data_IF_259539577641
#
_entry.id   IF_259539577641
#
_cell.length_a   1.000
_cell.length_b   1.000
_cell.length_c   1.000
_cell.angle_alpha   90.00
_cell.angle_beta   90.00
_cell.angle_gamma   90.00
#
_symmetry.space_group_name_H-M   'P 1'
#
loop_
_entity.id
_entity.type
_entity.pdbx_description
1 polymer ?
#
# COMPACT_ATOMS: atom_id res chain seq x y z
N UNK A 1 -16.07 60.92 -118.84
CA UNK A 1 -15.63 60.51 -117.36
C UNK A 1 -14.14 61.34 -117.17
N UNK A 2 -14.42 62.53 -115.87
CA UNK A 2 -13.27 63.06 -115.27
C UNK A 2 -12.33 62.02 -114.56
N UNK A 3 -11.69 61.88 -114.10
CA UNK A 3 -10.04 60.75 -113.54
C UNK A 3 -10.25 61.85 -112.31
N UNK A 4 -10.96 61.05 -111.21
CA UNK A 4 -10.21 61.89 -109.63
C UNK A 4 -8.97 60.95 -109.54
N UNK A 5 -8.16 62.56 -108.79
CA UNK A 5 -7.37 62.23 -108.48
C UNK A 5 -7.29 62.47 -107.20
N UNK A 6 -6.39 61.43 -106.02
CA UNK A 6 -6.22 62.03 -104.78
C UNK A 6 -5.03 63.12 -104.83
N UNK A 7 -6.14 63.78 -104.14
CA UNK A 7 -4.54 65.34 -103.54
C UNK A 7 -4.32 65.13 -102.21
N UNK A 8 -3.04 65.20 -101.81
CA UNK A 8 -2.49 65.36 -100.54
C UNK A 8 -3.73 66.12 -99.64
N UNK A 9 -4.39 67.15 -100.05
CA UNK A 9 -5.71 67.25 -98.54
C UNK A 9 -6.60 66.15 -98.77
N UNK A 10 -7.07 65.72 -99.67
CA UNK A 10 -7.89 64.58 -99.86
C UNK A 10 -7.21 63.41 -98.80
N UNK A 11 -5.55 62.90 -98.50
CA UNK A 11 -5.21 62.27 -97.68
C UNK A 11 -5.28 62.61 -96.47
N UNK A 12 -4.71 64.07 -96.11
CA UNK A 12 -4.36 65.20 -94.90
C UNK A 12 -5.66 64.90 -94.41
N UNK A 13 -6.80 64.63 -95.21
CA UNK A 13 -8.34 64.39 -94.10
C UNK A 13 -9.00 63.36 -93.73
N UNK A 14 -8.30 62.12 -94.77
CA UNK A 14 -8.28 60.58 -94.09
C UNK A 14 -7.55 60.23 -93.05
N UNK A 15 -6.32 61.25 -92.82
CA UNK A 15 -5.51 60.96 -91.74
C UNK A 15 -5.96 61.79 -90.41
N UNK A 16 -7.06 62.44 -90.57
CA UNK A 16 -7.65 63.36 -89.48
C UNK A 16 -8.63 62.40 -89.11
N UNK A 17 -9.52 62.14 -90.09
CA UNK A 17 -10.76 61.81 -89.49
C UNK A 17 -10.23 59.97 -88.81
N UNK A 18 -9.15 59.38 -89.56
CA UNK A 18 -8.83 57.99 -89.26
C UNK A 18 -8.31 58.38 -87.34
N UNK A 19 -7.38 59.29 -87.20
CA UNK A 19 -7.10 59.79 -85.99
C UNK A 19 -8.19 60.28 -84.81
N UNK A 20 -9.49 60.58 -85.20
CA UNK A 20 -10.36 61.07 -84.75
C UNK A 20 -11.27 60.21 -84.14
N UNK A 21 -11.32 58.68 -85.14
CA UNK A 21 -12.15 57.77 -85.25
C UNK A 21 -11.65 56.62 -84.22
N UNK A 22 -10.55 56.59 -84.64
CA UNK A 22 -9.76 55.50 -83.97
C UNK A 22 -8.41 56.05 -82.69
N UNK A 23 -8.27 55.28 -81.91
CA UNK A 23 -7.04 55.38 -80.73
C UNK A 23 -6.27 54.46 -81.28
N UNK A 24 -5.08 55.49 -81.22
CA UNK A 24 -3.46 55.06 -81.53
C UNK A 24 -3.04 53.69 -80.98
N UNK A 25 -2.54 52.69 -81.39
CA UNK A 25 -2.21 51.01 -80.50
C UNK A 25 -1.71 51.80 -79.05
N UNK A 26 -0.56 52.39 -79.15
CA UNK A 26 0.32 52.72 -77.93
C UNK A 26 -0.76 52.85 -76.80
N UNK A 27 -1.75 53.69 -77.23
CA UNK A 27 -3.02 54.63 -76.59
C UNK A 27 -3.77 53.33 -76.00
N UNK A 28 -4.02 52.53 -76.57
CA UNK A 28 -4.96 51.14 -76.38
C UNK A 28 -4.42 50.54 -74.94
N UNK A 29 -2.89 50.33 -74.59
CA UNK A 29 -1.98 49.99 -73.42
C UNK A 29 -2.47 50.63 -72.18
N UNK A 30 -3.06 51.28 -72.23
CA UNK A 30 -3.69 52.47 -71.17
C UNK A 30 -5.10 51.68 -70.71
N UNK A 31 -5.73 51.08 -71.56
CA UNK A 31 -7.02 50.37 -71.71
C UNK A 31 -6.91 48.42 -71.19
N UNK A 32 -5.32 48.20 -71.45
CA UNK A 32 -5.61 47.18 -70.86
C UNK A 32 -5.07 46.84 -69.36
N UNK A 33 -5.02 47.96 -68.70
CA UNK A 33 -4.37 48.07 -67.03
C UNK A 33 -5.44 47.83 -66.47
N UNK A 34 -7.09 47.23 -66.84
CA UNK A 34 -8.02 46.87 -66.02
C UNK A 34 -7.78 45.46 -65.20
N UNK A 35 -6.59 44.82 -65.59
CA UNK A 35 -6.65 43.42 -65.25
C UNK A 35 -5.29 42.81 -64.91
N UNK A 36 -4.46 44.02 -64.51
CA UNK A 36 -2.97 43.51 -63.83
C UNK A 36 -2.58 44.21 -62.85
N UNK A 37 -2.87 45.39 -62.78
CA UNK A 37 -2.40 46.60 -61.49
C UNK A 37 -3.46 46.33 -60.93
N UNK A 38 -4.87 46.05 -60.96
CA UNK A 38 -5.98 45.79 -60.36
C UNK A 38 -5.67 44.24 -59.21
N UNK A 39 -5.31 43.63 -60.17
CA UNK A 39 -4.89 41.85 -59.67
C UNK A 39 -3.32 42.38 -58.57
N UNK A 40 -2.63 42.63 -59.16
CA UNK A 40 -1.57 42.58 -58.41
C UNK A 40 -1.81 43.69 -56.86
N UNK A 41 -2.81 44.48 -56.91
CA UNK A 41 -3.25 45.37 -55.40
C UNK A 41 -4.04 44.47 -55.28
N UNK A 42 -4.46 43.82 -55.71
CA UNK A 42 -5.96 42.73 -54.74
C UNK A 42 -4.95 41.60 -54.39
N UNK A 43 -3.92 41.15 -54.48
CA UNK A 43 -3.12 40.03 -54.16
C UNK A 43 -2.72 40.73 -52.72
N UNK A 44 -1.73 42.08 -53.31
CA UNK A 44 -1.28 42.69 -51.89
C UNK A 44 -2.43 42.79 -50.70
N UNK A 45 -3.34 43.40 -50.96
CA UNK A 45 -4.47 43.75 -50.45
C UNK A 45 -4.95 42.55 -49.23
N UNK A 46 -5.12 41.52 -50.28
CA UNK A 46 -5.43 40.19 -49.81
C UNK A 46 -3.78 39.23 -48.67
N UNK A 47 -2.78 39.62 -49.21
CA UNK A 47 -1.70 39.24 -47.98
C UNK A 47 -1.84 40.20 -46.63
N UNK A 48 -2.20 41.51 -46.92
CA UNK A 48 -1.91 42.33 -45.67
C UNK A 48 -3.21 41.92 -44.91
N UNK A 49 -4.18 41.53 -45.18
CA UNK A 49 -5.31 41.43 -44.69
C UNK A 49 -4.90 39.90 -43.72
N UNK A 50 -4.12 39.17 -44.54
CA UNK A 50 -4.23 37.69 -43.68
C UNK A 50 -2.92 38.36 -42.82
N UNK A 51 -1.78 38.64 -42.92
CA UNK A 51 -0.53 39.27 -42.34
C UNK A 51 -0.97 39.70 -41.24
N UNK A 52 -1.82 40.95 -41.40
CA UNK A 52 -2.84 41.72 -39.80
C UNK A 52 -3.86 40.62 -39.36
N UNK A 53 -3.96 39.38 -40.40
CA UNK A 53 -4.97 38.71 -38.77
C UNK A 53 -4.05 37.89 -38.14
N UNK A 54 -2.66 36.86 -39.15
CA UNK A 54 -1.80 36.72 -38.22
C UNK A 54 -0.78 36.79 -36.65
N UNK A 55 -0.70 38.57 -37.57
CA UNK A 55 0.15 39.17 -36.50
C UNK A 55 -0.56 39.34 -35.06
N UNK A 56 -2.10 39.16 -35.26
CA UNK A 56 -3.01 39.54 -34.04
C UNK A 56 -3.04 38.30 -33.53
N UNK A 57 -2.41 37.11 -33.75
CA UNK A 57 -2.81 35.41 -33.30
C UNK A 57 -2.30 35.11 -32.09
N UNK A 58 -2.54 36.21 -30.75
CA UNK A 58 -2.23 35.60 -29.43
C UNK A 58 -4.00 35.15 -29.22
N UNK A 59 -5.13 35.51 -29.63
CA UNK A 59 -6.35 35.16 -28.95
C UNK A 59 -7.80 34.70 -30.23
N UNK A 60 -8.17 34.76 -29.43
CA UNK A 60 -9.72 34.16 -30.75
C UNK A 60 -10.10 35.06 -31.72
N UNK A 61 -10.01 36.34 -30.66
CA UNK A 61 -10.28 37.91 -31.37
C UNK A 61 -9.26 38.67 -32.17
N UNK A 62 -8.32 37.86 -31.70
CA UNK A 62 -7.30 38.92 -33.23
C UNK A 62 -7.07 37.98 -34.14
N UNK A 63 -7.80 36.43 -34.33
CA UNK A 63 -7.89 35.93 -36.10
C UNK A 63 -9.49 36.61 -36.29
N UNK A 64 -10.45 37.21 -35.43
CA UNK A 64 -11.40 37.76 -35.85
C UNK A 64 -12.48 37.08 -35.36
N UNK A 65 -12.78 36.04 -34.33
CA UNK A 65 -13.49 34.75 -33.51
C UNK A 65 -14.04 36.00 -32.71
N UNK A 66 -15.19 36.51 -33.22
CA UNK A 66 -16.31 37.50 -31.52
C UNK A 66 -16.54 36.59 -31.01
N UNK A 67 -17.15 35.36 -31.39
CA UNK A 67 -18.30 34.66 -30.58
C UNK A 67 -17.21 33.97 -29.77
N UNK A 68 -16.27 33.79 -29.92
CA UNK A 68 -15.45 32.83 -29.41
C UNK A 68 -15.34 32.83 -27.54
N UNK A 69 -15.54 32.02 -26.49
CA UNK A 69 -15.77 32.58 -24.85
C UNK A 69 -14.06 32.01 -24.96
N UNK A 70 -13.76 33.82 -23.90
CA UNK A 70 -12.27 33.27 -23.66
C UNK A 70 -12.46 32.33 -22.26
N UNK A 71 -10.96 32.07 -21.95
CA UNK A 71 -10.76 30.69 -20.81
C UNK A 71 -10.96 31.50 -19.64
N UNK A 72 -11.24 32.32 -19.14
CA UNK A 72 -11.97 33.38 -17.88
C UNK A 72 -13.60 33.48 -18.18
N UNK A 73 -13.89 33.41 -19.09
CA UNK A 73 -15.70 33.23 -19.16
C UNK A 73 -16.28 31.65 -19.18
N UNK A 74 -15.52 30.59 -19.50
CA UNK A 74 -15.30 29.85 -19.62
C UNK A 74 -15.28 29.16 -17.90
N UNK A 75 -14.25 29.65 -17.33
CA UNK A 75 -14.24 29.52 -15.86
C UNK A 75 -14.50 29.44 -14.95
N UNK A 76 -15.51 31.21 -14.90
CA UNK A 76 -16.55 31.72 -14.65
C UNK A 76 -17.94 31.24 -14.70
N UNK A 77 -18.29 30.66 -16.20
CA UNK A 77 -19.39 29.96 -15.83
C UNK A 77 -19.44 28.67 -15.82
N UNK A 78 -18.10 27.73 -15.23
CA UNK A 78 -18.25 26.81 -14.87
C UNK A 78 -18.21 26.74 -13.21
N UNK A 79 -17.48 28.02 -13.33
CA UNK A 79 -17.81 28.22 -11.17
C UNK A 79 -19.26 28.82 -11.23
N UNK A 80 -19.74 29.59 -11.49
CA UNK A 80 -21.42 29.53 -11.70
C UNK A 80 -22.25 28.76 -11.74
N UNK A 81 -22.26 27.56 -12.60
CA UNK A 81 -22.15 26.48 -12.75
C UNK A 81 -23.15 25.42 -11.72
N UNK A 82 -21.30 25.59 -10.88
CA UNK A 82 -21.00 24.42 -10.12
C UNK A 82 -21.48 24.89 -8.54
N UNK A 83 -21.62 26.56 -8.15
CA UNK A 83 -22.02 27.37 -7.08
C UNK A 83 -23.37 27.46 -7.17
N UNK A 84 -23.49 27.16 -8.73
CA UNK A 84 -25.27 26.98 -8.08
C UNK A 84 -25.71 25.30 -8.37
N UNK A 85 -25.34 24.44 -8.43
CA UNK A 85 -25.77 23.14 -8.01
C UNK A 85 -25.76 23.10 -6.42
N UNK A 86 -26.65 22.28 -6.55
CA UNK A 86 -26.96 21.52 -4.56
C UNK A 86 -25.79 20.76 -4.25
N UNK A 87 -24.67 20.86 -3.38
CA UNK A 87 -23.75 20.29 -2.71
C UNK A 87 -23.99 19.66 -1.40
N UNK A 88 -23.52 18.66 -0.95
CA UNK A 88 -24.12 18.05 0.94
C UNK A 88 -22.51 18.85 1.37
N UNK A 89 -23.30 18.99 2.51
CA UNK A 89 -22.35 19.71 3.67
C UNK A 89 -22.22 18.62 4.68
N UNK A 90 -21.79 18.78 5.96
CA UNK A 90 -21.45 18.01 6.98
C UNK A 90 -21.88 19.02 8.10
N UNK A 91 -22.70 18.69 8.91
CA UNK A 91 -22.86 19.64 10.60
C UNK A 91 -23.01 18.40 11.78
N UNK A 92 -22.12 19.17 12.49
CA UNK A 92 -21.38 18.15 13.88
C UNK A 92 -22.98 18.65 15.06
N UNK A 93 -23.92 18.05 15.37
CA UNK A 93 -24.99 18.38 16.61
C UNK A 93 -24.67 17.23 17.68
N UNK A 94 -25.56 17.75 18.71
CA UNK A 94 -25.66 17.42 19.89
C UNK A 94 -26.65 16.21 19.59
N UNK A 95 -27.65 16.42 19.58
CA UNK A 95 -29.08 15.38 19.24
C UNK A 95 -29.70 15.90 18.21
N UNK A 96 -31.07 14.87 17.53
CA UNK A 96 -31.74 15.24 16.82
C UNK A 96 -32.08 16.69 16.67
N UNK A 97 -33.14 17.10 18.28
CA UNK A 97 -33.14 18.41 18.75
C UNK A 97 -32.63 19.71 18.05
N UNK A 98 -31.47 19.43 17.82
CA UNK A 98 -31.04 20.66 17.28
C UNK A 98 -30.53 20.85 15.76
N UNK A 99 -31.47 19.85 15.22
CA UNK A 99 -31.92 20.18 13.68
C UNK A 99 -32.71 20.99 13.21
N UNK A 100 -32.94 22.18 12.53
CA UNK A 100 -34.08 22.96 12.34
C UNK A 100 -34.12 22.17 10.69
N UNK A 101 -34.84 21.68 10.65
CA UNK A 101 -36.07 20.63 9.24
C UNK A 101 -36.35 21.50 8.16
N UNK A 102 -36.63 22.95 8.97
CA UNK A 102 -37.59 23.84 8.01
C UNK A 102 -36.33 24.43 7.25
N UNK A 103 -35.31 24.93 7.60
CA UNK A 103 -33.97 25.91 7.06
C UNK A 103 -33.99 25.51 5.39
N UNK A 104 -33.45 26.46 4.52
CA UNK A 104 -33.66 26.44 3.13
C UNK A 104 -32.51 25.62 2.81
N UNK A 105 -31.77 25.60 3.95
CA UNK A 105 -30.31 24.25 3.27
C UNK A 105 -30.50 22.99 3.72
N UNK A 106 -31.25 22.42 4.59
CA UNK A 106 -31.33 21.44 5.53
C UNK A 106 -31.44 20.15 4.60
N UNK A 107 -32.04 20.01 3.82
CA UNK A 107 -31.91 18.90 2.78
C UNK A 107 -30.61 18.88 1.80
N UNK A 108 -29.91 20.04 2.68
CA UNK A 108 -28.45 19.92 1.30
C UNK A 108 -27.20 19.87 2.73
N UNK A 109 -27.84 18.77 4.00
CA UNK A 109 -26.82 18.52 4.79
C UNK A 109 -27.02 17.23 5.32
N UNK A 110 -25.56 16.71 5.29
CA UNK A 110 -25.65 15.72 5.84
C UNK A 110 -25.48 15.78 7.91
N UNK A 111 -26.59 15.75 8.82
CA UNK A 111 -26.24 15.63 10.12
C UNK A 111 -25.35 14.87 11.18
N UNK A 112 -24.59 14.72 11.42
CA UNK A 112 -23.52 13.84 12.34
C UNK A 112 -24.13 14.55 13.56
N UNK A 113 -24.92 13.55 13.83
CA UNK A 113 -25.72 13.70 15.49
C UNK A 113 -24.77 12.46 16.27
N UNK A 114 -24.35 13.37 17.38
CA UNK A 114 -23.54 12.76 18.71
C UNK A 114 -24.33 10.80 19.22
N UNK A 115 -24.37 10.64 19.03
CA UNK A 115 -23.91 9.10 19.94
C UNK A 115 -24.09 9.17 21.35
N UNK A 116 -25.11 8.75 21.84
CA UNK A 116 -25.17 9.20 23.61
C UNK A 116 -23.99 7.89 24.45
N UNK A 117 -23.92 6.70 23.90
CA UNK A 117 -22.92 6.09 24.04
C UNK A 117 -21.96 5.91 22.63
N UNK A 118 -21.14 6.49 22.75
CA UNK A 118 -20.48 6.22 21.75
C UNK A 118 -19.25 5.45 21.74
N UNK A 119 -19.83 4.21 21.23
CA UNK A 119 -18.50 3.20 21.27
C UNK A 119 -17.48 3.67 20.39
N UNK A 120 -16.12 2.90 20.65
CA UNK A 120 -15.16 3.64 20.10
C UNK A 120 -15.10 3.27 18.69
N UNK A 121 -15.33 4.26 17.45
CA UNK A 121 -15.47 3.93 16.53
C UNK A 121 -16.54 3.87 15.86
N UNK A 122 -17.49 4.60 16.31
CA UNK A 122 -19.30 4.77 16.12
C UNK A 122 -19.44 6.06 17.15
N UNK A 123 -19.18 7.30 16.68
CA UNK A 123 -19.74 8.33 17.57
C UNK A 123 -20.27 9.42 17.11
N UNK A 124 -21.19 8.80 15.66
CA UNK A 124 -22.06 9.48 15.18
C UNK A 124 -22.96 9.15 14.24
N UNK A 125 -24.16 8.89 14.75
CA UNK A 125 -25.27 8.98 13.63
C UNK A 125 -25.29 9.64 12.56
N UNK A 126 -25.32 9.18 11.20
CA UNK A 126 -26.26 10.34 10.14
C UNK A 126 -27.14 10.23 9.90
N UNK A 127 -27.91 11.60 9.77
CA UNK A 127 -28.98 11.88 9.30
C UNK A 127 -29.07 13.07 8.16
N UNK A 128 -30.35 12.84 7.39
CA UNK A 128 -30.73 13.99 6.35
C UNK A 128 -31.75 14.52 6.45
N UNK A 129 -32.47 15.25 6.09
CA UNK A 129 -33.61 15.47 6.32
C UNK A 129 -34.11 15.40 4.81
N UNK A 130 -35.36 15.01 4.32
CA UNK A 130 -35.86 14.11 3.61
C UNK A 130 -37.47 14.72 2.94
N UNK A 131 -37.79 15.47 2.03
CA UNK A 131 -38.91 16.26 1.61
C UNK A 131 -39.35 16.52 3.57
N UNK A 132 -38.50 17.56 3.43
CA UNK A 132 -38.69 17.88 5.32
C UNK A 132 -38.99 17.30 6.17
N UNK A 133 -38.38 16.01 5.98
CA UNK A 133 -38.34 15.31 7.46
C UNK A 133 -37.32 14.77 7.75
N UNK A 134 -36.61 14.61 9.04
CA UNK A 134 -35.67 14.11 9.17
C UNK A 134 -35.90 12.29 8.77
N UNK A 135 -34.62 12.40 8.34
CA UNK A 135 -34.25 10.65 8.43
C UNK A 135 -33.09 10.17 9.04
N UNK A 136 -32.76 9.06 9.28
CA UNK A 136 -31.03 8.52 9.71
C UNK A 136 -31.26 7.55 8.77
N UNK A 137 -30.26 8.04 7.91
CA UNK A 137 -29.30 7.64 6.62
C UNK A 137 -28.01 6.83 7.25
N UNK A 138 -27.93 6.70 7.59
CA UNK A 138 -26.23 5.72 8.53
C UNK A 138 -25.80 5.49 9.74
N UNK A 139 -25.09 5.27 9.90
CA UNK A 139 -23.69 5.53 11.34
C UNK A 139 -22.65 4.72 10.93
N UNK A 140 -21.68 4.50 11.88
CA UNK A 140 -20.19 4.46 11.49
C UNK A 140 -20.19 3.10 12.28
N UNK A 141 -21.45 2.21 12.38
CA UNK A 141 -20.88 1.19 13.36
C UNK A 141 -20.51 0.11 12.32
N UNK A 142 -19.74 -0.46 13.04
CA UNK A 142 -18.79 -1.96 11.79
C UNK A 142 -19.35 -3.44 12.85
N UNK A 143 -19.96 -4.17 11.72
CA UNK A 143 -20.42 -5.49 12.55
C UNK A 143 -18.79 -6.48 12.52
N UNK A 144 -18.37 -6.75 13.73
CA UNK A 144 -17.74 -7.52 14.05
C UNK A 144 -17.98 -8.89 14.37
N UNK A 145 -19.01 -9.08 14.67
CA UNK A 145 -19.97 -10.23 15.20
C UNK A 145 -19.40 -11.91 14.24
N UNK A 146 -19.34 -11.74 12.84
CA UNK A 146 -18.13 -12.92 12.47
C UNK A 146 -16.30 -12.96 12.95
N UNK A 147 -16.05 -11.98 13.53
CA UNK A 147 -14.53 -12.52 14.04
C UNK A 147 -14.21 -13.15 15.60
N UNK A 148 -13.15 -13.61 15.48
CA UNK A 148 -13.03 -14.49 17.04
C UNK A 148 -12.92 -13.20 17.68
N UNK A 149 -13.25 -13.60 19.48
CA UNK A 149 -12.70 -12.75 19.79
C UNK A 149 -11.23 -13.00 20.84
N UNK A 150 -10.72 -12.35 21.37
CA UNK A 150 -9.61 -12.58 21.89
C UNK A 150 -10.05 -13.52 23.25
N UNK A 151 -10.88 -13.69 24.14
CA UNK A 151 -11.11 -14.43 24.87
C UNK A 151 -11.27 -16.08 24.23
N UNK A 152 -12.00 -15.93 23.02
CA UNK A 152 -12.36 -16.91 22.46
C UNK A 152 -11.13 -17.66 21.91
N UNK A 153 -10.46 -17.38 20.86
CA UNK A 153 -9.24 -17.41 21.18
C UNK A 153 -8.19 -17.79 22.26
N UNK A 154 -8.09 -16.98 22.87
CA UNK A 154 -7.57 -17.81 24.05
C UNK A 154 -8.01 -18.75 24.81
N UNK A 155 -9.16 -19.26 24.76
CA UNK A 155 -9.87 -20.47 25.64
C UNK A 155 -9.70 -21.93 24.39
N UNK A 156 -9.51 -21.54 22.96
CA UNK A 156 -9.44 -22.36 21.92
C UNK A 156 -7.89 -22.85 22.33
N UNK A 157 -6.54 -21.72 22.33
CA UNK A 157 -5.77 -21.74 22.32
C UNK A 157 -5.26 -22.91 24.19
N UNK A 158 -6.14 -22.57 25.28
CA UNK A 158 -5.93 -23.51 26.38
C UNK A 158 -6.59 -24.76 26.46
N UNK A 159 -7.70 -25.07 25.37
CA UNK A 159 -8.01 -26.15 25.03
C UNK A 159 -6.81 -27.24 24.21
N UNK A 160 -6.51 -26.67 23.02
CA UNK A 160 -5.73 -27.36 22.88
C UNK A 160 -4.19 -27.36 23.39
N UNK A 161 -3.72 -26.92 24.64
CA UNK A 161 -2.67 -26.88 25.47
C UNK A 161 -3.07 -28.29 26.34
N UNK A 162 -4.21 -28.77 26.84
CA UNK A 162 -4.84 -29.56 27.32
C UNK A 162 -4.40 -31.21 26.97
N UNK A 163 -4.16 -31.46 25.85
CA UNK A 163 -3.54 -32.67 25.67
C UNK A 163 -2.14 -32.71 25.33
N UNK A 164 -1.15 -31.93 25.60
CA UNK A 164 0.35 -32.08 25.89
C UNK A 164 1.00 -31.62 27.14
N UNK A 165 1.47 -32.60 27.46
CA UNK A 165 2.08 -32.56 28.99
C UNK A 165 3.10 -31.49 29.18
N UNK A 166 2.67 -30.94 30.51
CA UNK A 166 3.58 -29.90 31.01
C UNK A 166 4.93 -29.95 30.99
N UNK A 167 6.23 -29.16 30.55
CA UNK A 167 7.41 -29.59 31.21
C UNK A 167 7.34 -30.00 32.44
N UNK A 168 6.59 -29.24 33.29
CA UNK A 168 6.74 -29.78 35.32
C UNK A 168 6.16 -31.43 35.24
N UNK A 169 5.01 -31.52 34.34
CA UNK A 169 4.42 -32.94 34.51
C UNK A 169 5.97 -34.12 34.56
N UNK A 170 6.32 -33.84 33.31
CA UNK A 170 7.12 -34.61 32.71
C UNK A 170 8.67 -34.83 33.34
N UNK A 171 9.08 -33.44 33.96
CA UNK A 171 10.42 -33.65 34.76
C UNK A 171 10.35 -34.73 36.21
N UNK A 172 8.83 -34.04 36.69
CA UNK A 172 8.40 -35.46 37.86
C UNK A 172 8.26 -36.48 37.33
N UNK A 173 7.31 -36.69 36.03
CA UNK A 173 7.30 -37.88 35.42
C UNK A 173 9.03 -38.85 35.69
N UNK A 174 9.79 -38.13 35.11
CA UNK A 174 11.42 -38.58 35.26
C UNK A 174 12.19 -38.96 36.55
N UNK A 175 11.84 -37.67 36.97
CA UNK A 175 12.15 -38.37 38.64
C UNK A 175 12.03 -39.08 39.30
N UNK A 176 10.31 -39.64 39.49
CA UNK A 176 10.02 -40.65 39.85
C UNK A 176 10.51 -41.87 39.30
N UNK A 177 10.71 -41.72 38.17
CA UNK A 177 11.18 -42.84 37.22
C UNK A 177 12.94 -43.53 37.78
N UNK A 178 13.42 -42.00 37.83
CA UNK A 178 14.91 -42.16 38.43
C UNK A 178 15.18 -42.90 39.66
N UNK A 179 14.75 -42.14 40.44
CA UNK A 179 14.00 -42.31 42.03
C UNK A 179 15.01 -43.71 42.81
N UNK A 180 14.08 -44.90 41.74
CA UNK A 180 14.24 -46.29 42.27
C UNK A 180 16.10 -46.97 41.67
N UNK A 181 16.19 -46.17 40.83
CA UNK A 181 17.42 -46.74 39.80
C UNK A 181 18.89 -46.42 40.83
N UNK A 182 19.86 -47.20 41.16
CA UNK A 182 21.37 -47.05 41.41
C UNK A 182 22.05 -46.34 40.93
N UNK A 183 21.99 -45.22 41.24
CA UNK A 183 23.20 -44.22 40.70
C UNK A 183 24.51 -44.59 40.66
N UNK A 184 25.36 -43.98 40.04
CA UNK A 184 26.64 -43.96 40.02
C UNK A 184 27.64 -44.05 41.32
N UNK A 185 27.10 -42.82 41.80
CA UNK A 185 28.04 -42.11 42.96
C UNK A 185 27.11 -43.29 44.01
N UNK A 186 26.02 -44.23 44.04
CA UNK A 186 25.61 -45.27 45.30
C UNK A 186 26.26 -46.23 45.08
N UNK A 187 27.11 -46.78 43.98
CA UNK A 187 28.52 -47.57 43.72
C UNK A 187 29.29 -47.54 44.98
N UNK A 188 29.35 -48.49 45.76
CA UNK A 188 30.32 -48.50 46.94
C UNK A 188 30.58 -49.69 46.99
N UNK A 189 32.41 -49.72 47.91
CA UNK A 189 32.94 -51.36 48.12
C UNK A 189 33.17 -51.25 49.69
N UNK A 190 32.91 -52.19 50.48
CA UNK A 190 33.61 -52.21 51.82
C UNK A 190 34.06 -53.54 52.36
N UNK A 191 35.08 -53.43 53.03
CA UNK A 191 35.71 -54.44 53.25
C UNK A 191 35.46 -54.85 54.78
N UNK A 192 35.46 -55.51 55.37
CA UNK A 192 34.85 -56.22 56.48
C UNK A 192 35.46 -57.12 57.29
N UNK A 193 35.89 -57.50 58.45
CA UNK A 193 36.08 -58.85 59.29
C UNK A 193 37.68 -58.78 59.84
N UNK A 194 38.03 -59.72 60.06
CA UNK A 194 39.42 -59.47 60.60
C UNK A 194 40.47 -60.92 59.26
N UNK A 195 41.42 -60.75 59.64
CA UNK A 195 42.79 -61.69 58.39
C UNK A 195 43.03 -60.86 57.26
N UNK A 196 43.44 -61.92 56.10
CA UNK A 196 44.19 -61.43 55.08
C UNK A 196 43.42 -61.97 53.77
N UNK A 197 42.76 -62.98 53.94
CA UNK A 197 42.06 -63.91 53.35
C UNK A 197 40.59 -63.02 53.14
N UNK A 198 39.96 -63.11 52.18
CA UNK A 198 38.54 -62.68 51.72
C UNK A 198 37.75 -63.91 51.81
N UNK A 199 36.75 -64.20 52.37
CA UNK A 199 35.85 -65.47 52.56
C UNK A 199 34.55 -65.72 52.10
N UNK A 200 34.25 -64.48 51.79
CA UNK A 200 32.44 -64.04 51.32
C UNK A 200 32.34 -62.74 50.58
N UNK A 201 31.55 -62.45 49.62
CA UNK A 201 31.59 -61.38 48.64
C UNK A 201 29.56 -61.36 48.82
N UNK A 202 29.15 -59.95 49.11
CA UNK A 202 28.18 -59.66 48.92
C UNK A 202 27.62 -58.32 48.41
N UNK A 203 26.33 -58.70 47.75
CA UNK A 203 26.11 -57.20 47.12
C UNK A 203 24.81 -56.57 47.31
N UNK A 204 24.13 -55.99 47.91
CA UNK A 204 23.27 -54.84 48.17
C UNK A 204 22.77 -54.15 46.87
N UNK A 205 21.77 -54.40 46.42
CA UNK A 205 20.84 -54.39 45.10
C UNK A 205 20.25 -52.94 45.35
N UNK A 206 19.85 -52.19 46.63
CA UNK A 206 18.92 -51.46 47.36
C UNK A 206 19.85 -50.29 47.06
N UNK A 207 21.17 -50.51 48.24
CA UNK A 207 22.25 -49.00 48.28
C UNK A 207 23.64 -49.21 47.23
N UNK A 208 23.51 -50.48 46.15
CA UNK A 208 24.93 -49.86 45.29
C UNK A 208 25.73 -50.99 45.93
N UNK A 209 26.32 -51.28 47.26
CA UNK A 209 26.66 -51.62 48.01
C UNK A 209 27.54 -53.00 47.65
N UNK A 210 28.80 -53.38 47.52
CA UNK A 210 29.36 -54.20 47.41
C UNK A 210 30.03 -54.73 48.80
N UNK A 211 30.12 -55.55 49.77
CA UNK A 211 30.73 -56.16 50.70
C UNK A 211 31.65 -57.22 50.76
N UNK A 212 33.45 -57.07 50.76
CA UNK A 212 33.82 -58.13 51.08
C UNK A 212 34.02 -58.15 52.41
N UNK A 213 33.83 -59.61 52.80
CA UNK A 213 34.68 -60.20 54.37
C UNK A 213 35.87 -61.00 54.47
N UNK A 214 36.91 -60.64 54.90
CA UNK A 214 37.84 -61.39 55.36
C UNK A 214 37.44 -62.24 56.91
N UNK A 215 37.76 -63.45 56.46
CA UNK A 215 37.46 -64.20 57.77
C UNK A 215 38.49 -65.16 57.93
N UNK A 216 39.31 -64.88 57.80
CA UNK A 216 40.88 -66.08 57.84
C UNK A 216 42.31 -65.26 57.17
N UNK A 217 43.28 -65.16 58.58
CA UNK A 217 44.32 -64.92 58.48
C UNK A 217 45.70 -66.19 57.74
N UNK A 218 45.53 -66.30 56.34
CA UNK A 218 46.56 -66.53 56.21
C UNK A 218 48.28 -67.45 57.33
N UNK A 219 48.31 -68.14 57.43
CA UNK A 219 49.68 -68.91 57.98
C UNK A 219 50.59 -68.04 57.10
N UNK A 220 51.39 -67.01 58.21
CA UNK A 220 52.53 -66.58 57.06
C UNK A 220 53.67 -66.63 57.31
N UNK A 221 55.26 -66.83 56.70
CA UNK A 221 56.46 -67.48 57.22
C UNK A 221 56.87 -66.93 58.55
N UNK A 222 56.51 -66.16 59.79
CA UNK A 222 56.81 -66.32 61.17
C UNK A 222 55.90 -67.10 61.67
N UNK A 223 54.84 -67.53 61.27
CA UNK A 223 53.70 -68.47 61.80
C UNK A 223 54.32 -70.26 61.96
N UNK A 224 55.41 -70.28 61.36
CA UNK A 224 55.97 -71.67 60.94
C UNK A 224 57.23 -71.40 61.35
N UNK A 225 57.42 -72.63 62.43
CA UNK A 225 59.15 -73.10 63.14
C UNK A 225 59.58 -74.16 62.33
N UNK A 226 60.61 -74.00 62.44
CA UNK A 226 61.72 -75.00 61.77
C UNK A 226 61.81 -76.37 62.89
N UNK A 227 61.45 -77.76 62.47
CA UNK A 227 61.99 -78.34 63.21
C UNK A 227 63.45 -78.34 63.70
N UNK A 228 63.84 -78.65 64.88
CA UNK A 228 65.10 -78.87 65.35
C UNK A 228 66.03 -79.76 65.23
N UNK A 229 66.90 -80.00 64.76
CA UNK A 229 68.19 -80.91 64.32
C UNK A 229 67.71 -82.18 65.89
N UNK A 230 67.67 -81.76 67.17
CA UNK A 230 67.80 -82.22 68.57
C UNK A 230 66.10 -83.09 68.20
N UNK A 231 64.94 -82.56 68.16
CA UNK A 231 64.06 -83.14 67.69
C UNK A 231 63.67 -84.58 66.57
N UNK A 232 64.36 -83.97 65.66
CA UNK A 232 64.98 -85.15 64.79
C UNK A 232 65.48 -86.72 65.32
N UNK A 233 66.64 -86.08 66.04
CA UNK A 233 67.35 -87.35 66.14
C UNK A 233 66.23 -87.86 67.65
N UNK A 234 65.66 -87.39 68.25
CA UNK A 234 64.69 -88.15 69.40
C UNK A 234 63.71 -88.80 68.51
N UNK A 235 62.90 -88.41 67.41
CA UNK A 235 62.07 -89.59 66.84
C UNK A 235 63.22 -90.69 66.23
N UNK A 236 64.10 -91.16 65.93
CA UNK A 236 64.81 -92.30 65.82
C UNK A 236 66.12 -93.03 67.01
N UNK A 237 65.71 -92.54 68.32
CA UNK A 237 66.23 -93.19 69.95
C UNK A 237 65.38 -93.85 69.91
#
# INVERSE_FOLDING_TARGET
>A
MAIKRVTYDTLKFLVAEIKERYAEKGDIGALGGLDKVAVENLTEDLKSLINGKADAATTLAGYGIKDGMTATEVAAAISTAIAGTDHLSRVMVDSTGDIDTVADDAEKKIYMVKNASGEAGNLYSEYMVINGKLEKVGDWKVDLSSYAKTTEVTAAIANALTTYAKTADVTKAINEAVAGLIQLDDLSVTVTGAGNVITGLAYDNKTGKFTATKGITALTAADLTEITQQEIKALFA
#
